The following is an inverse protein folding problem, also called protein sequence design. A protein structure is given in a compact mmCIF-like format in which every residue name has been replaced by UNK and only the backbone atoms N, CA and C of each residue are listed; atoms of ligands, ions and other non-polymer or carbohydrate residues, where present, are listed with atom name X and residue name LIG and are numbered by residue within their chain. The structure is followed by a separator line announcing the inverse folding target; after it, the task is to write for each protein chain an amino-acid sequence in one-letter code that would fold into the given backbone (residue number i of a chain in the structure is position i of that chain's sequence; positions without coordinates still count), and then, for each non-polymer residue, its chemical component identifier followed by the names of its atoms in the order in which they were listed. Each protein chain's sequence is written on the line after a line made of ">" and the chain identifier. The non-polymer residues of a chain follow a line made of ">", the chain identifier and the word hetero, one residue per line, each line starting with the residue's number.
data_IF_791183240131
#
_entry.id   IF_791183240131
#
_cell.length_a   1.000
_cell.length_b   1.000
_cell.length_c   1.000
_cell.angle_alpha   90.00
_cell.angle_beta   90.00
_cell.angle_gamma   90.00
#
_symmetry.space_group_name_H-M   'P 1'
#
loop_
_entity.id
_entity.type
_entity.pdbx_description
1 polymer ?
#
# COMPACT_ATOMS: atom_id res chain seq x y z
N UNK A 1 37.82 28.69 29.46
CA UNK A 1 36.47 28.69 29.03
C UNK A 1 36.46 26.53 28.77
N UNK A 2 35.83 25.96 29.66
CA UNK A 2 35.63 24.47 29.81
C UNK A 2 34.62 24.15 28.95
N UNK A 3 34.79 23.21 27.82
CA UNK A 3 34.60 22.98 26.70
C UNK A 3 32.80 21.78 27.32
N UNK A 4 32.27 21.98 26.95
CA UNK A 4 31.00 21.60 27.59
C UNK A 4 31.14 20.39 27.10
N UNK A 5 30.16 19.44 27.62
CA UNK A 5 30.26 17.90 27.52
C UNK A 5 28.66 17.99 26.20
N UNK A 6 28.68 16.41 25.41
CA UNK A 6 28.39 16.19 24.14
C UNK A 6 27.05 15.75 24.45
N UNK A 7 26.38 15.64 25.89
CA UNK A 7 25.63 15.90 26.17
C UNK A 7 24.38 16.48 26.75
N UNK A 8 25.06 17.75 26.79
CA UNK A 8 24.13 19.45 27.23
C UNK A 8 23.73 19.74 26.05
N UNK A 9 23.68 19.77 24.46
CA UNK A 9 23.22 20.31 23.10
C UNK A 9 22.05 19.83 23.26
N UNK A 10 21.25 20.85 24.05
CA UNK A 10 19.50 20.32 23.40
C UNK A 10 19.33 21.35 22.52
N UNK A 11 19.44 20.88 20.87
CA UNK A 11 18.91 21.85 20.48
C UNK A 11 17.56 22.46 20.22
N UNK A 12 17.32 23.60 20.10
CA UNK A 12 16.28 24.06 20.18
C UNK A 12 15.59 23.81 19.10
N UNK A 13 14.32 23.73 19.15
CA UNK A 13 13.28 23.05 17.65
C UNK A 13 13.28 24.06 17.06
N UNK A 14 14.27 24.83 16.14
CA UNK A 14 14.36 25.33 14.90
C UNK A 14 15.17 24.81 13.62
N UNK A 15 14.85 24.28 13.12
CA UNK A 15 15.70 23.37 11.84
C UNK A 15 14.60 22.66 11.05
N UNK A 16 14.12 23.33 9.79
CA UNK A 16 13.36 23.25 9.05
C UNK A 16 14.22 22.57 8.23
N UNK A 17 14.40 20.95 8.47
CA UNK A 17 15.56 20.49 7.47
C UNK A 17 15.04 20.88 5.79
N UNK A 18 16.66 21.15 4.98
CA UNK A 18 16.78 21.89 3.64
C UNK A 18 15.47 20.91 2.98
N UNK A 19 14.44 21.15 2.43
CA UNK A 19 14.06 20.33 1.65
C UNK A 19 12.50 20.15 2.51
N UNK A 20 12.31 20.75 3.69
CA UNK A 20 10.84 20.15 4.05
C UNK A 20 9.92 21.02 4.13
N UNK A 21 8.98 21.32 3.72
CA UNK A 21 7.87 22.30 3.76
C UNK A 21 7.14 22.78 5.37
N UNK A 22 7.03 21.23 5.68
CA UNK A 22 6.62 20.81 6.89
C UNK A 22 7.05 20.02 7.80
N UNK A 23 7.68 20.07 9.47
CA UNK A 23 8.53 19.07 10.41
C UNK A 23 7.27 18.59 10.70
N UNK A 24 7.62 17.40 11.46
CA UNK A 24 6.75 16.36 12.26
C UNK A 24 6.06 17.09 13.13
N UNK A 25 6.75 18.04 14.16
CA UNK A 25 5.43 18.95 15.24
C UNK A 25 5.05 20.20 14.24
N UNK A 26 4.96 20.05 13.16
CA UNK A 26 4.37 21.22 12.42
C UNK A 26 2.64 20.96 12.13
N UNK A 27 2.00 22.37 12.29
CA UNK A 27 0.35 22.03 11.98
C UNK A 27 0.06 22.73 10.58
N UNK A 28 -0.19 21.93 9.48
CA UNK A 28 -0.38 22.52 8.91
C UNK A 28 -2.06 23.26 8.71
N UNK A 29 -2.59 23.66 7.59
CA UNK A 29 -3.90 24.42 7.83
C UNK A 29 -4.76 23.13 7.36
N UNK A 30 -5.76 23.19 8.09
CA UNK A 30 -6.73 22.03 8.77
C UNK A 30 -7.49 21.39 6.72
N UNK A 31 -7.40 22.32 6.04
CA UNK A 31 -7.68 21.92 4.97
C UNK A 31 -6.59 21.12 3.98
N UNK A 32 -5.20 21.57 4.18
CA UNK A 32 -4.34 21.02 3.69
C UNK A 32 -3.94 19.55 4.21
N UNK A 33 -4.04 19.45 5.64
CA UNK A 33 -4.09 18.30 6.60
C UNK A 33 -4.99 17.35 5.98
N UNK A 34 -6.48 17.65 5.47
CA UNK A 34 -7.35 16.57 4.76
C UNK A 34 -6.94 16.55 2.93
N UNK A 35 -6.62 17.30 2.56
CA UNK A 35 -5.93 16.81 1.23
C UNK A 35 -4.84 16.10 1.28
N UNK A 36 -3.86 16.19 2.12
CA UNK A 36 -2.48 15.32 2.76
C UNK A 36 -2.98 13.98 2.95
N UNK A 37 -3.81 13.79 3.66
CA UNK A 37 -4.10 12.57 4.51
C UNK A 37 -4.99 11.83 3.78
N UNK A 38 -5.43 12.47 2.52
CA UNK A 38 -6.77 11.83 1.79
C UNK A 38 -5.24 10.93 0.50
N UNK A 39 -4.39 12.47 0.25
CA UNK A 39 -3.44 11.45 -0.53
C UNK A 39 -2.79 10.42 -0.21
N UNK A 40 -2.19 10.47 1.38
CA UNK A 40 -1.65 9.31 2.32
C UNK A 40 -2.83 7.85 1.97
N UNK A 41 -3.93 8.24 2.06
CA UNK A 41 -5.20 7.09 1.74
C UNK A 41 -4.88 6.66 0.68
N UNK A 42 -5.02 7.05 -0.71
CA UNK A 42 -4.76 6.78 -2.10
C UNK A 42 -3.80 6.22 -2.40
N UNK A 43 -2.76 6.35 -1.73
CA UNK A 43 -1.14 6.10 -2.03
C UNK A 43 -1.19 4.53 -0.97
N UNK A 44 -1.53 4.12 -0.23
CA UNK A 44 -1.30 3.44 0.43
C UNK A 44 -2.86 2.22 -0.24
N UNK A 45 -3.79 2.52 -0.42
CA UNK A 45 -5.07 2.06 -1.05
C UNK A 45 -4.25 1.07 -2.34
N UNK A 46 -3.64 1.63 -2.78
CA UNK A 46 -2.56 0.50 -3.80
C UNK A 46 -2.28 -0.81 -3.53
N UNK A 47 -1.33 -0.79 -2.62
CA UNK A 47 -0.94 -2.27 -1.67
C UNK A 47 -2.22 -2.81 -1.03
N UNK A 48 -2.99 -2.31 -0.23
CA UNK A 48 -3.88 -2.72 0.33
C UNK A 48 -5.21 -3.29 -0.66
N UNK A 49 -5.49 -2.94 -1.86
CA UNK A 49 -6.12 -4.05 -2.48
C UNK A 49 -5.32 -4.72 -3.60
N UNK A 50 -4.09 -4.34 -4.19
CA UNK A 50 -3.46 -5.68 -4.58
C UNK A 50 -3.40 -6.82 -4.04
N UNK A 51 -2.53 -6.51 -2.72
CA UNK A 51 -2.53 -7.83 -1.85
C UNK A 51 -4.00 -8.75 -1.73
N UNK A 52 -4.39 -8.55 -1.75
CA UNK A 52 -6.39 -9.51 -1.62
C UNK A 52 -6.60 -9.97 -3.07
N UNK A 53 -6.40 -9.21 -3.81
CA UNK A 53 -6.77 -9.16 -5.39
C UNK A 53 -5.64 -10.67 -6.24
N UNK A 54 -4.99 -10.52 -5.73
CA UNK A 54 -3.54 -11.33 -6.11
C UNK A 54 -4.09 -12.91 -5.30
N UNK A 55 -4.38 -12.98 -3.77
CA UNK A 55 -4.09 -13.83 -2.81
C UNK A 55 -5.61 -14.85 -2.44
N UNK A 56 -6.45 -13.77 -2.70
CA UNK A 56 -8.09 -14.32 -2.78
C UNK A 56 -8.64 -15.47 -3.77
N UNK A 57 -8.09 -15.12 -4.77
CA UNK A 57 -8.28 -15.82 -5.84
C UNK A 57 -7.65 -17.20 -5.97
N UNK A 58 -6.38 -17.17 -5.03
CA UNK A 58 -5.59 -18.35 -5.40
C UNK A 58 -6.08 -19.45 -3.40
N UNK A 59 -6.72 -18.99 -2.82
CA UNK A 59 -7.44 -19.77 -2.05
C UNK A 59 -8.89 -19.72 -2.29
N UNK A 60 -9.11 -20.00 -3.46
CA UNK A 60 -10.49 -19.90 -3.81
C UNK A 60 -11.69 -19.18 -3.60
N UNK A 61 -11.21 -17.99 -3.04
CA UNK A 61 -12.38 -16.80 -2.51
C UNK A 61 -12.93 -16.54 -3.59
N UNK A 62 -14.26 -16.19 -3.21
CA UNK A 62 -15.06 -15.13 -4.07
C UNK A 62 -14.55 -13.57 -4.44
N UNK A 63 -15.60 -13.19 -5.38
CA UNK A 63 -15.19 -11.40 -4.99
C UNK A 63 -16.28 -10.48 -3.96
N UNK A 64 -16.91 -11.38 -3.10
CA UNK A 64 -17.13 -11.21 -1.73
C UNK A 64 -16.32 -11.32 -1.00
N UNK A 65 -15.67 -12.40 -0.82
CA UNK A 65 -14.50 -12.65 -0.17
C UNK A 65 -13.40 -11.74 -0.46
N UNK A 66 -13.07 -11.54 -1.48
CA UNK A 66 -12.36 -10.23 -1.54
C UNK A 66 -12.41 -9.23 -1.05
N UNK A 67 -13.93 -8.68 -0.97
CA UNK A 67 -13.72 -7.42 -1.19
C UNK A 67 -13.91 -7.11 0.78
N UNK A 68 -14.25 -8.36 1.21
CA UNK A 68 -13.94 -8.25 2.51
C UNK A 68 -12.77 -8.14 3.33
N UNK A 69 -11.74 -9.04 2.69
CA UNK A 69 -10.41 -9.26 2.92
C UNK A 69 -9.53 -7.63 2.60
N UNK A 70 -10.18 -7.10 1.61
CA UNK A 70 -9.77 -5.24 1.56
C UNK A 70 -10.43 -4.45 2.02
N UNK A 71 -11.64 -4.50 2.85
CA UNK A 71 -12.34 -3.83 3.78
C UNK A 71 -12.02 -3.80 5.15
N UNK A 72 -11.43 -5.01 5.78
CA UNK A 72 -10.76 -5.65 6.62
C UNK A 72 -9.23 -5.13 6.86
N UNK A 73 -8.53 -5.38 5.99
CA UNK A 73 -7.43 -4.65 5.49
C UNK A 73 -7.19 -3.20 5.91
N UNK A 74 -8.05 -2.31 5.18
CA UNK A 74 -7.78 -1.17 4.81
C UNK A 74 -8.35 -0.35 6.66
N UNK A 75 -9.44 -0.94 6.92
CA UNK A 75 -9.75 -1.01 8.37
C UNK A 75 -8.43 -0.86 9.87
N UNK A 76 -7.75 -2.17 9.65
CA UNK A 76 -6.44 -2.74 10.60
C UNK A 76 -5.40 -1.89 10.05
N UNK A 77 -5.45 -1.51 9.18
CA UNK A 77 -4.26 -0.32 8.69
C UNK A 77 -4.33 0.91 9.16
N UNK A 78 -5.84 1.28 9.02
CA UNK A 78 -6.52 2.93 9.77
C UNK A 78 -5.83 2.93 11.58
N UNK A 79 -6.18 1.43 12.39
CA UNK A 79 -6.04 1.16 13.28
C UNK A 79 -4.59 1.09 13.90
N UNK A 80 -3.75 0.36 12.96
CA UNK A 80 -2.39 0.47 13.08
C UNK A 80 -1.71 1.77 12.97
N UNK A 81 -2.10 2.02 11.92
CA UNK A 81 -0.99 3.84 11.47
C UNK A 81 -1.44 4.79 12.77
N UNK A 82 -2.80 4.47 13.57
CA UNK A 82 -3.04 5.49 14.91
C UNK A 82 -2.23 5.16 15.46
N UNK A 83 -2.41 3.90 16.05
CA UNK A 83 -1.52 3.33 17.00
C UNK A 83 -0.12 3.52 17.03
N UNK A 84 0.56 3.67 15.79
CA UNK A 84 1.87 3.81 15.59
C UNK A 84 2.03 5.35 15.73
N UNK A 85 1.04 6.39 14.97
CA UNK A 85 1.40 7.89 15.61
C UNK A 85 1.03 7.99 17.34
N UNK A 86 0.48 7.67 17.64
CA UNK A 86 -0.21 8.13 19.02
C UNK A 86 0.68 7.47 20.18
N UNK A 87 0.86 6.28 20.24
CA UNK A 87 1.64 5.60 21.18
C UNK A 87 2.86 4.93 20.51
N UNK A 88 2.92 4.28 18.91
CA UNK A 88 4.11 3.83 19.19
C UNK A 88 5.26 4.69 18.80
N UNK A 89 6.14 4.95 17.60
CA UNK A 89 7.43 5.77 17.94
C UNK A 89 6.82 7.26 17.44
N UNK A 90 5.27 7.82 17.06
CA UNK A 90 5.12 9.31 16.79
C UNK A 90 5.99 9.43 15.85
N UNK A 91 5.98 8.52 14.80
CA UNK A 91 7.11 9.22 13.21
C UNK A 91 5.60 8.98 12.19
N UNK A 92 5.56 9.56 11.29
CA UNK A 92 4.94 10.31 10.32
C UNK A 92 4.58 8.97 9.14
N UNK A 93 4.51 7.63 9.98
CA UNK A 93 4.85 6.19 8.97
C UNK A 93 3.48 5.40 9.03
N UNK A 94 2.80 5.28 7.58
CA UNK A 94 1.37 3.98 7.27
C UNK A 94 1.50 3.21 7.52
N UNK A 95 1.24 2.20 8.15
CA UNK A 95 1.20 0.98 8.20
C UNK A 95 0.30 0.39 7.72
N UNK A 96 1.04 -0.57 6.50
CA UNK A 96 0.13 -1.78 5.84
C UNK A 96 0.55 -2.64 5.53
N UNK A 97 -0.46 -3.50 4.68
CA UNK A 97 -0.08 -5.05 4.57
C UNK A 97 1.82 -5.00 3.63
N UNK A 98 2.21 -5.94 4.06
CA UNK A 98 3.91 -6.04 3.49
C UNK A 98 4.05 -7.12 2.27
N UNK A 99 4.26 -7.00 1.74
CA UNK A 99 4.64 -7.60 0.34
C UNK A 99 5.25 -8.54 0.51
N UNK A 100 6.37 -8.47 1.67
CA UNK A 100 7.74 -9.54 2.27
C UNK A 100 6.68 -10.98 2.72
N UNK A 101 5.48 -11.18 2.97
CA UNK A 101 4.56 -12.03 3.56
C UNK A 101 3.55 -12.88 1.83
N UNK A 102 4.24 -12.12 0.82
CA UNK A 102 3.68 -12.83 -0.06
C UNK A 102 3.76 -14.07 0.00
N UNK A 103 5.02 -13.84 -0.34
CA UNK A 103 5.77 -15.87 -0.73
C UNK A 103 5.61 -16.43 0.25
N UNK A 104 5.84 -16.24 1.84
CA UNK A 104 5.31 -17.37 3.06
C UNK A 104 3.54 -17.31 2.66
N UNK A 105 2.55 -16.45 2.69
CA UNK A 105 1.17 -16.56 1.95
C UNK A 105 0.98 -17.59 1.36
N UNK A 106 1.90 -17.47 -0.45
CA UNK A 106 1.74 -18.42 -1.41
C UNK A 106 2.17 -20.23 -1.00
N UNK A 107 2.95 -20.34 0.14
CA UNK A 107 3.91 -21.39 0.66
C UNK A 107 2.62 -22.19 1.33
N UNK A 108 1.67 -21.37 2.42
CA UNK A 108 0.69 -21.96 3.06
C UNK A 108 -0.97 -22.20 2.14
N UNK A 109 -0.94 -21.36 1.28
CA UNK A 109 -2.08 -21.95 0.05
C UNK A 109 -1.52 -23.04 -0.40
N UNK A 110 -0.23 -23.04 -0.72
CA UNK A 110 -0.10 -24.58 -1.70
C UNK A 110 0.32 -25.59 -1.09
N UNK A 111 -0.30 -26.06 0.76
CA UNK A 111 -0.11 -26.84 1.69
C UNK A 111 -1.13 -28.15 1.35
N UNK A 112 -0.37 -28.88 0.85
CA UNK A 112 -1.56 -30.38 0.71
C UNK A 112 -2.55 -30.84 1.32
N UNK A 113 -2.46 -30.51 2.33
CA UNK A 113 -3.71 -30.58 3.49
C UNK A 113 -4.82 -29.75 3.04
N UNK A 114 -4.25 -28.18 2.33
CA UNK A 114 -5.57 -27.14 2.36
C UNK A 114 -5.86 -27.29 0.56
N UNK A 115 -5.13 -27.95 -0.16
CA UNK A 115 -5.20 -28.16 -1.37
C UNK A 115 -6.80 -29.43 -1.56
N UNK A 116 -6.51 -30.37 -0.28
CA UNK A 116 -7.52 -31.44 -0.25
C UNK A 116 -8.93 -31.24 -0.60
N UNK A 117 -9.14 -30.00 -0.05
CA UNK A 117 -10.21 -29.59 0.44
C UNK A 117 -11.26 -28.90 -0.74
N UNK A 118 -12.44 -29.81 -1.43
CA UNK A 118 -12.72 -29.60 -2.47
C UNK A 118 -13.97 -28.57 -2.47
N UNK A 119 -14.40 -27.82 -1.18
CA UNK A 119 -15.05 -26.87 -1.62
C UNK A 119 -14.42 -25.83 -1.47
N UNK A 120 -14.70 -24.88 -2.50
CA UNK A 120 -13.53 -23.24 -2.66
C UNK A 120 -13.95 -22.35 -1.21
N UNK A 121 -15.24 -22.20 -1.06
CA UNK A 121 -15.23 -21.76 0.25
C UNK A 121 -14.69 -21.97 1.52
N UNK A 122 -14.98 -23.17 1.55
CA UNK A 122 -14.16 -23.89 3.03
C UNK A 122 -12.70 -23.83 3.04
N UNK A 123 -12.63 -24.00 1.39
CA UNK A 123 -10.81 -23.78 1.50
C UNK A 123 -10.15 -22.46 1.83
N UNK A 124 -11.07 -21.58 1.16
CA UNK A 124 -10.45 -20.28 1.97
C UNK A 124 -10.65 -19.82 2.64
N UNK A 125 -11.92 -20.12 3.79
CA UNK A 125 -11.36 -20.05 5.39
C UNK A 125 -10.60 -20.47 5.84
N UNK A 126 -10.46 -22.04 5.58
CA UNK A 126 -9.20 -22.46 6.55
C UNK A 126 -7.73 -22.03 5.78
N UNK A 127 -7.79 -21.92 5.14
CA UNK A 127 -6.22 -20.76 4.31
C UNK A 127 -6.42 -19.52 5.48
N UNK A 128 -6.98 -19.00 5.35
CA UNK A 128 -7.44 -17.53 5.58
C UNK A 128 -7.15 -17.75 7.40
N UNK A 129 -7.57 -18.37 8.27
CA UNK A 129 -7.29 -19.20 9.67
C UNK A 129 -5.55 -19.30 9.55
N UNK A 130 -5.34 -20.33 8.63
CA UNK A 130 -3.74 -20.75 8.90
C UNK A 130 -2.47 -19.56 8.50
N UNK A 131 -3.05 -18.83 7.86
CA UNK A 131 -2.69 -17.40 7.32
C UNK A 131 -2.21 -16.41 8.65
N UNK A 132 -3.36 -16.01 9.08
CA UNK A 132 -3.93 -15.13 10.34
C UNK A 132 -2.92 -15.64 11.65
N UNK A 133 -3.34 -17.25 11.78
CA UNK A 133 -2.59 -17.84 13.13
C UNK A 133 -0.64 -17.56 12.69
N UNK A 134 -0.25 -17.99 11.64
CA UNK A 134 1.39 -18.07 10.98
C UNK A 134 1.27 -16.89 11.58
N UNK A 135 0.89 -15.71 11.16
CA UNK A 135 1.54 -13.97 11.37
C UNK A 135 1.01 -13.63 12.84
N UNK A 136 -0.22 -14.46 14.00
CA UNK A 136 0.06 -14.30 15.27
C UNK A 136 1.47 -14.47 15.34
N UNK A 137 2.16 -15.88 15.33
CA UNK A 137 3.16 -16.66 15.52
C UNK A 137 4.28 -15.59 15.13
N UNK A 138 4.31 -15.23 14.16
CA UNK A 138 5.41 -14.54 13.52
C UNK A 138 5.67 -13.37 14.47
N UNK A 139 4.59 -12.83 14.60
CA UNK A 139 4.50 -11.19 15.07
C UNK A 139 4.90 -11.08 16.42
N UNK A 140 4.38 -12.32 17.17
CA UNK A 140 5.18 -12.67 18.80
C UNK A 140 6.48 -12.88 18.68
N UNK A 141 7.24 -13.65 17.88
CA UNK A 141 8.77 -13.97 18.08
C UNK A 141 9.22 -12.18 17.28
N UNK A 142 8.74 -11.60 16.46
CA UNK A 142 9.06 -9.97 16.11
C UNK A 142 9.35 -9.61 17.45
N UNK A 143 7.96 -9.64 17.78
CA UNK A 143 7.83 -8.84 19.28
C UNK A 143 9.26 -8.84 20.46
N UNK A 144 9.20 -10.53 20.61
CA UNK A 144 10.34 -10.61 21.52
C UNK A 144 11.33 -10.68 21.04
N UNK A 145 11.91 -10.49 19.84
CA UNK A 145 12.96 -10.22 19.35
C UNK A 145 13.31 -8.84 19.63
N UNK A 146 12.50 -7.91 19.22
CA UNK A 146 12.61 -6.74 19.15
C UNK A 146 13.01 -5.92 20.58
N UNK A 147 12.28 -6.51 21.94
CA UNK A 147 12.30 -6.00 22.97
C UNK A 147 13.49 -7.11 23.66
N UNK A 148 13.78 -7.90 23.15
CA UNK A 148 15.17 -8.28 23.74
C UNK A 148 16.19 -7.53 23.29
N UNK A 149 16.33 -6.64 22.23
CA UNK A 149 17.10 -6.12 21.59
C UNK A 149 18.88 -6.51 21.39
N UNK A 150 17.93 -8.06 20.59
CA UNK A 150 18.97 -8.68 19.98
C UNK A 150 18.63 -8.22 17.97
N UNK A 151 17.95 -7.88 18.13
CA UNK A 151 17.78 -7.15 16.93
C UNK A 151 18.44 -5.62 16.40
N UNK A 152 18.79 -5.21 17.94
CA UNK A 152 19.96 -3.55 17.56
C UNK A 152 21.32 -4.25 17.71
N UNK A 153 21.35 -5.60 18.08
CA UNK A 153 22.71 -6.59 17.85
C UNK A 153 22.81 -6.30 16.11
N UNK A 154 22.16 -7.37 16.17
CA UNK A 154 22.22 -7.95 14.34
C UNK A 154 22.27 -6.48 13.45
N UNK A 155 21.18 -5.26 13.63
CA UNK A 155 21.35 -3.92 13.01
C UNK A 155 22.36 -3.48 12.73
N UNK A 156 23.57 -3.33 13.36
CA UNK A 156 25.06 -3.13 13.50
C UNK A 156 25.95 -3.67 12.48
N UNK A 157 25.22 -4.71 12.07
CA UNK A 157 26.23 -5.61 10.95
C UNK A 157 25.13 -5.26 9.70
N UNK A 158 24.51 -4.23 9.58
CA UNK A 158 23.67 -3.74 8.13
C UNK A 158 23.94 -2.27 7.92
N UNK A 159 25.30 -2.03 7.36
CA UNK A 159 26.07 -1.21 6.66
C UNK A 159 25.20 -0.46 5.60
N UNK A 160 24.81 0.80 5.21
CA UNK A 160 24.00 1.54 4.26
C UNK A 160 24.43 0.97 3.01
N UNK A 161 25.29 0.67 2.61
CA UNK A 161 26.17 -0.17 1.37
C UNK A 161 25.74 -2.01 1.25
N UNK A 162 25.37 -2.38 2.24
CA UNK A 162 24.59 -3.68 2.30
C UNK A 162 23.37 -3.60 2.22
N UNK A 163 22.96 -2.29 2.97
CA UNK A 163 21.22 -2.35 3.14
C UNK A 163 20.44 -2.10 1.48
N UNK A 164 21.10 -0.75 0.94
CA UNK A 164 20.49 0.06 -0.63
C UNK A 164 20.59 -1.53 -1.79
N UNK A 165 21.63 -2.25 -1.57
CA UNK A 165 21.06 -3.40 -2.48
C UNK A 165 20.11 -3.92 -2.68
N UNK A 166 19.46 -4.46 -0.98
CA UNK A 166 18.58 -5.47 -0.43
C UNK A 166 17.25 -4.49 -0.73
N UNK A 167 17.07 -3.66 -0.33
CA UNK A 167 16.32 -2.72 -0.23
C UNK A 167 16.06 -2.31 -2.05
N UNK A 168 16.53 -1.99 -2.85
CA UNK A 168 16.81 -1.91 -4.49
C UNK A 168 15.98 -3.42 -4.61
N UNK A 169 16.45 -4.26 -4.45
CA UNK A 169 15.72 -5.49 -5.05
C UNK A 169 14.84 -6.06 -4.70
N UNK A 170 14.20 -5.48 -3.17
CA UNK A 170 12.82 -5.46 -3.00
C UNK A 170 12.04 -4.65 -4.29
N UNK A 171 12.35 -3.34 -4.63
CA UNK A 171 11.66 -2.19 -4.82
C UNK A 171 11.19 -2.86 -6.31
N UNK A 172 13.03 -3.19 -6.65
CA UNK A 172 12.65 -4.65 -8.34
C UNK A 172 12.01 -5.50 -8.63
N UNK A 173 11.75 -6.12 -7.38
CA UNK A 173 10.76 -7.77 -7.17
C UNK A 173 9.31 -6.90 -6.86
N UNK A 174 8.99 -5.90 -6.79
CA UNK A 174 7.56 -5.14 -6.76
C UNK A 174 7.29 -5.18 -8.16
N UNK A 175 8.17 -4.19 -8.83
CA UNK A 175 8.24 -3.33 -10.14
C UNK A 175 7.39 -4.67 -11.06
N UNK A 176 8.89 -5.90 -10.89
CA UNK A 176 8.76 -7.05 -11.45
C UNK A 176 7.17 -7.85 -11.96
N UNK A 177 6.45 -7.70 -10.25
CA UNK A 177 5.10 -8.41 -10.56
C UNK A 177 4.31 -7.74 -10.82
N UNK A 178 4.29 -6.07 -10.37
CA UNK A 178 3.40 -5.19 -10.76
C UNK A 178 3.21 -4.77 -12.09
N UNK A 179 4.25 -4.27 -12.73
CA UNK A 179 4.38 -3.75 -14.09
C UNK A 179 3.28 -4.71 -15.16
N UNK A 180 3.52 -6.17 -14.96
CA UNK A 180 2.75 -6.66 -16.20
C UNK A 180 1.22 -6.58 -15.97
N UNK A 181 1.07 -5.96 -14.91
CA UNK A 181 -0.45 -5.77 -14.40
C UNK A 181 -1.56 -4.34 -15.19
N UNK A 182 -0.15 -3.76 -15.64
CA UNK A 182 -0.81 -2.25 -16.61
C UNK A 182 -0.57 -3.02 -18.08
N UNK A 183 0.22 -4.52 -18.10
CA UNK A 183 -0.22 -4.67 -19.77
C UNK A 183 -1.47 -5.41 -19.88
N UNK A 184 -2.39 -5.78 -18.76
CA UNK A 184 -3.54 -6.67 -18.83
C UNK A 184 -4.23 -5.18 -19.76
N UNK A 185 -3.81 -3.78 -18.97
CA UNK A 185 -5.12 -3.06 -19.91
C UNK A 185 -4.04 -1.84 -20.52
N UNK A 186 -3.44 -2.25 -21.48
CA UNK A 186 -2.49 -0.76 -22.14
C UNK A 186 -2.84 0.25 -22.21
N UNK A 187 -4.07 0.38 -22.95
CA UNK A 187 -4.74 1.53 -23.22
C UNK A 187 -5.21 2.53 -22.11
N UNK A 188 -5.69 2.04 -20.93
CA UNK A 188 -5.29 3.04 -19.66
C UNK A 188 -4.09 2.90 -19.00
N UNK A 189 -3.27 1.71 -18.95
CA UNK A 189 -1.95 1.50 -18.06
C UNK A 189 -0.98 2.48 -18.79
N UNK A 190 -0.42 3.00 -20.12
CA UNK A 190 0.31 3.69 -20.39
C UNK A 190 -0.21 5.07 -20.62
N UNK A 191 -1.55 5.82 -21.05
CA UNK A 191 -1.56 6.85 -20.52
C UNK A 191 -1.76 7.29 -19.20
N UNK A 192 -1.77 6.33 -18.06
CA UNK A 192 -1.42 6.65 -16.83
C UNK A 192 0.05 7.11 -16.46
N UNK A 193 0.55 6.00 -16.97
CA UNK A 193 2.33 6.05 -16.31
C UNK A 193 2.99 7.55 -17.40
N UNK A 194 2.59 7.95 -18.45
CA UNK A 194 2.73 9.00 -18.96
C UNK A 194 2.46 9.92 -18.45
N UNK A 195 1.00 10.13 -17.94
CA UNK A 195 0.57 11.54 -17.36
C UNK A 195 0.86 11.44 -15.87
N UNK A 196 1.75 10.69 -15.37
CA UNK A 196 2.12 10.92 -13.86
C UNK A 196 3.76 10.99 -14.08
N UNK A 197 4.14 10.65 -15.20
CA UNK A 197 5.46 11.35 -14.99
C UNK A 197 5.36 12.48 -15.68
N UNK A 198 4.44 13.20 -16.51
CA UNK A 198 4.29 14.48 -17.17
C UNK A 198 3.76 15.20 -16.49
N UNK A 199 3.31 15.02 -14.88
CA UNK A 199 2.98 15.71 -13.75
C UNK A 199 4.53 15.55 -12.64
N UNK A 200 4.96 14.68 -12.75
CA UNK A 200 5.89 13.99 -11.38
C UNK A 200 7.12 14.84 -11.97
N UNK A 201 7.87 14.89 -13.71
CA UNK A 201 8.97 14.70 -13.81
C UNK A 201 8.73 16.27 -14.99
N UNK A 202 8.20 16.12 -15.94
CA UNK A 202 8.05 17.25 -16.61
C UNK A 202 7.43 19.12 -16.31
N UNK A 203 6.39 18.58 -15.60
CA UNK A 203 6.17 20.01 -15.07
C UNK A 203 6.35 20.31 -14.44
N UNK A 204 7.86 19.66 -13.07
CA UNK A 204 9.10 20.25 -12.64
C UNK A 204 9.66 21.18 -13.59
N UNK A 205 10.05 21.18 -14.30
CA UNK A 205 10.89 22.10 -15.59
C UNK A 205 10.24 23.55 -15.93
N UNK A 206 9.02 23.64 -15.71
CA UNK A 206 7.98 24.44 -16.43
C UNK A 206 7.83 25.33 -15.00
N UNK A 207 8.09 25.11 -13.93
CA UNK A 207 7.02 26.15 -13.22
C UNK A 207 8.41 27.06 -12.78
N UNK A 208 7.43 28.90 -13.06
CA UNK A 208 8.13 29.81 -12.87
C UNK A 208 7.42 30.15 -11.84
N UNK A 209 6.31 29.46 -10.79
CA UNK A 209 5.36 30.14 -9.73
C UNK A 209 5.65 29.23 -8.26
N UNK A 210 6.96 29.26 -7.52
CA UNK A 210 7.31 29.23 -6.39
C UNK A 210 5.98 28.38 -5.23
N UNK A 211 5.15 27.43 -5.60
CA UNK A 211 3.73 26.50 -5.21
C UNK A 211 4.11 25.24 -5.83
N UNK A 212 4.56 24.05 -4.94
CA UNK A 212 4.63 23.03 -5.63
C UNK A 212 3.36 21.92 -5.81
N UNK A 213 2.31 22.56 -5.81
CA UNK A 213 1.02 22.20 -6.37
C UNK A 213 1.05 20.72 -6.75
N UNK A 214 1.24 21.22 -8.05
CA UNK A 214 0.99 19.45 -9.05
C UNK A 214 1.88 18.64 -8.51
N UNK A 215 3.20 18.87 -8.49
CA UNK A 215 4.29 17.82 -7.89
C UNK A 215 3.41 16.94 -7.13
N UNK A 216 3.16 17.65 -5.78
CA UNK A 216 2.92 17.08 -4.50
C UNK A 216 1.79 16.42 -4.55
N UNK A 217 0.49 16.82 -5.59
CA UNK A 217 -0.55 15.78 -5.91
C UNK A 217 -0.51 15.50 -7.20
N UNK A 218 0.14 14.72 -8.08
CA UNK A 218 0.31 14.39 -8.89
C UNK A 218 0.12 13.09 -9.29
N UNK A 219 0.26 11.93 -8.04
CA UNK A 219 -0.76 10.65 -7.98
C UNK A 219 -2.30 10.93 -7.85
N UNK A 220 -2.40 12.03 -7.09
CA UNK A 220 -4.50 12.38 -7.26
C UNK A 220 -4.72 12.78 -8.31
N UNK A 221 -4.30 13.93 -9.16
CA UNK A 221 -4.73 14.53 -10.34
C UNK A 221 -4.99 12.97 -11.37
N UNK A 222 -3.38 12.41 -11.47
CA UNK A 222 -3.41 11.59 -12.50
C UNK A 222 -4.44 10.43 -12.76
N UNK A 223 -4.42 10.20 -11.19
CA UNK A 223 -5.32 8.83 -11.21
C UNK A 223 -7.08 9.10 -11.04
N UNK A 224 -7.36 10.52 -10.91
CA UNK A 224 -8.83 11.30 -11.22
C UNK A 224 -8.86 11.16 -12.54
N UNK A 225 -8.16 11.91 -13.25
CA UNK A 225 -7.94 12.06 -14.84
C UNK A 225 -7.82 10.50 -15.38
N UNK A 226 -7.16 9.46 -15.13
CA UNK A 226 -7.10 8.17 -15.71
C UNK A 226 -8.55 7.60 -15.66
N UNK A 227 -9.37 7.77 -14.33
CA UNK A 227 -10.18 7.11 -13.97
C UNK A 227 -11.38 7.57 -14.85
N UNK A 228 -11.77 9.15 -15.13
CA UNK A 228 -12.30 9.55 -16.24
C UNK A 228 -12.85 9.03 -17.21
N UNK A 229 -11.45 9.00 -17.42
CA UNK A 229 -11.34 8.54 -19.10
C UNK A 229 -11.51 7.00 -19.12
N UNK A 230 -11.00 6.31 -18.17
CA UNK A 230 -11.71 4.83 -18.42
C UNK A 230 -13.29 4.45 -18.51
N UNK A 231 -13.70 5.60 -17.72
CA UNK A 231 -15.03 5.16 -17.55
C UNK A 231 -15.79 5.77 -18.75
N UNK A 232 -15.48 7.32 -19.58
CA UNK A 232 -15.83 7.25 -20.84
C UNK A 232 -15.53 6.48 -21.55
N UNK A 233 -14.53 5.80 -21.57
CA UNK A 233 -14.05 4.22 -22.61
C UNK A 233 -15.16 3.18 -22.36
N UNK A 234 -15.10 3.17 -21.34
CA UNK A 234 -16.46 2.18 -20.57
C UNK A 234 -18.09 2.31 -21.15
N UNK A 235 -18.25 3.67 -21.25
CA UNK A 235 -19.87 4.32 -21.59
C UNK A 235 -19.78 4.54 -22.92
N UNK A 236 -18.56 4.65 -23.66
CA UNK A 236 -18.28 4.82 -25.05
C UNK A 236 -18.72 3.75 -25.95
N UNK A 237 -18.84 2.22 -24.76
CA UNK A 237 -18.97 1.27 -25.38
C UNK A 237 -17.57 0.58 -26.23
N UNK A 238 -16.69 1.20 -26.26
CA UNK A 238 -15.05 0.64 -27.22
C UNK A 238 -15.00 -0.51 -27.30
N UNK A 239 -15.24 -1.20 -25.45
CA UNK A 239 -14.90 -2.51 -24.96
C UNK A 239 -15.70 -3.47 -25.59
N UNK A 240 -17.13 -3.54 -25.79
CA UNK A 240 -18.14 -3.79 -26.18
C UNK A 240 -17.91 -5.70 -27.03
N UNK A 241 -17.26 -5.08 -28.11
CA UNK A 241 -16.76 -6.12 -29.40
C UNK A 241 -15.10 -6.46 -28.93
N UNK A 242 -14.38 -6.74 -27.76
CA UNK A 242 -13.43 -6.89 -27.18
C UNK A 242 -12.82 -8.16 -26.79
N UNK A 243 -12.49 -9.13 -26.91
CA UNK A 243 -11.83 -10.38 -26.14
C UNK A 243 -12.39 -10.55 -24.47
N UNK A 244 -13.46 -11.25 -23.98
CA UNK A 244 -13.58 -11.46 -22.46
C UNK A 244 -12.61 -10.67 -21.55
N UNK A 245 -11.36 -11.33 -21.76
CA UNK A 245 -9.94 -11.10 -21.37
C UNK A 245 -10.20 -9.65 -20.81
N UNK A 246 -10.46 -8.60 -21.72
CA UNK A 246 -10.11 -6.95 -22.29
C UNK A 246 -10.97 -6.41 -21.36
N UNK A 247 -12.35 -7.32 -21.85
CA UNK A 247 -13.41 -6.14 -21.00
C UNK A 247 -13.46 -6.62 -19.53
N UNK A 248 -12.77 -7.82 -19.33
CA UNK A 248 -12.60 -7.88 -17.38
C UNK A 248 -11.93 -7.01 -16.77
N UNK A 249 -10.46 -6.61 -17.68
CA UNK A 249 -9.46 -5.58 -16.86
C UNK A 249 -9.55 -4.14 -17.33
N UNK A 250 -10.28 -4.41 -18.25
CA UNK A 250 -9.79 -2.50 -18.78
C UNK A 250 -11.67 -1.81 -18.74
N UNK A 251 -12.57 -2.72 -17.79
CA UNK A 251 -13.71 -1.94 -18.06
C UNK A 251 -13.73 -1.58 -16.55
N UNK A 252 -14.36 -0.48 -16.20
CA UNK A 252 -14.58 0.37 -14.77
C UNK A 252 -16.25 -0.82 -14.49
N UNK A 253 -16.76 -1.67 -14.62
CA UNK A 253 -18.21 -1.61 -14.16
C UNK A 253 -18.15 -3.15 -13.82
N UNK A 254 -17.20 -3.58 -14.09
CA UNK A 254 -16.64 -5.95 -14.06
C UNK A 254 -16.53 -5.85 -12.93
N UNK A 255 -15.37 -4.85 -12.24
CA UNK A 255 -14.92 -5.36 -10.83
C UNK A 255 -15.54 -5.93 -9.73
N UNK A 256 -17.00 -5.90 -9.35
CA UNK A 256 -18.14 -6.13 -8.62
C UNK A 256 -17.62 -5.41 -6.71
N UNK A 257 -16.65 -4.75 -6.89
CA UNK A 257 -16.71 -4.40 -5.56
C UNK A 257 -17.77 -3.83 -5.07
N UNK A 258 -18.37 -2.63 -5.24
CA UNK A 258 -19.49 -2.19 -4.94
C UNK A 258 -20.76 -2.32 -5.06
N UNK A 259 -20.73 -3.41 -5.54
CA UNK A 259 -22.41 -4.52 -5.80
C UNK A 259 -22.16 -5.60 -4.73
N UNK A 260 -20.74 -6.31 -4.56
CA UNK A 260 -20.41 -7.11 -3.63
C UNK A 260 -20.56 -6.68 -2.36
N UNK A 261 -20.26 -5.39 -1.96
CA UNK A 261 -20.06 -5.13 -0.63
C UNK A 261 -21.33 -4.10 0.30
N UNK A 262 -21.56 -4.37 1.20
CA UNK A 262 -22.55 -4.31 2.24
C UNK A 262 -22.37 -3.03 2.38
N UNK A 263 -23.22 -1.85 2.46
CA UNK A 263 -22.75 -0.03 3.16
C UNK A 263 -22.19 -0.25 4.50
N UNK A 264 -22.20 -0.86 5.58
CA UNK A 264 -21.51 -0.64 6.70
C UNK A 264 -21.38 -2.47 7.03
N UNK A 265 -20.03 -2.44 7.56
CA UNK A 265 -19.81 -3.66 8.02
C UNK A 265 -18.41 -3.72 8.90
N UNK A 266 -18.80 -4.38 10.11
CA UNK A 266 -17.98 -4.52 11.10
C UNK A 266 -16.72 -5.14 11.04
N UNK A 267 -15.43 -5.25 10.56
CA UNK A 267 -14.78 -6.65 10.33
C UNK A 267 -14.52 -7.34 12.24
N UNK A 268 -15.27 -8.83 11.99
CA UNK A 268 -14.57 -8.97 13.55
C UNK A 268 -13.51 -10.01 13.22
N UNK A 269 -12.78 -10.04 14.54
CA UNK A 269 -11.62 -11.03 14.40
C UNK A 269 -11.71 -12.32 14.46
N UNK A 270 -10.62 -12.36 13.48
CA UNK A 270 -10.53 -14.37 13.67
C UNK A 270 -11.68 -15.01 12.71
N UNK A 271 -12.66 -14.05 11.74
CA UNK A 271 -12.93 -14.79 10.46
C UNK A 271 -12.06 -14.74 9.26
#
# INVERSE_FOLDING_TARGET
>A
MEASKPEEINHPPMDQLQGLEYCIDSNPSWVESIALGFQHYILALGTAVMIPSFLVPLMGGSDDDKVRVVQTLLFVEGINTLLQTLFGTRLPTVVGGSYAYMVPIISIIHDSSLMKIQDPHLRFLNTMRAVQGAMIVASSIQIILGFSQLWAICSRFFSPLGMAPVIALVGFGLFDRGFPVVGHCVEIGIPMLVLFLAFSQYLKSFHTRQIPILERFALLISTTIIWAYAHLLTASGAYKHRPELIQHNCRTDRANLISSAPWIKIPYPLE
#
